data_IF_496767256591
#
_entry.id   IF_496767256591
#
_cell.length_a   1.000
_cell.length_b   1.000
_cell.length_c   1.000
_cell.angle_alpha   90.00
_cell.angle_beta   90.00
_cell.angle_gamma   90.00
#
_symmetry.space_group_name_H-M   'P 1'
#
loop_
_entity.id
_entity.type
_entity.pdbx_description
1 polymer ?
#
# COMPACT_ATOMS: atom_id res chain seq x y z
N UNK A 1 -3.03 8.04 -9.61
CA UNK A 1 -2.20 8.24 -8.93
C UNK A 1 -0.65 6.90 -9.14
N UNK A 2 0.66 7.54 -9.35
CA UNK A 2 1.27 6.69 -10.22
C UNK A 2 1.76 5.34 -9.08
N UNK A 3 1.74 4.24 -10.00
CA UNK A 3 1.99 3.06 -8.86
C UNK A 3 3.58 2.29 -9.30
N UNK A 4 4.34 2.43 -8.11
CA UNK A 4 5.81 1.90 -8.91
C UNK A 4 5.69 0.71 -9.33
N UNK A 5 4.93 -0.54 -8.86
CA UNK A 5 4.78 -1.13 -9.44
C UNK A 5 4.31 -1.33 -10.77
N UNK A 6 3.14 -0.99 -11.23
CA UNK A 6 2.27 -0.91 -12.07
C UNK A 6 2.59 -0.36 -13.23
N UNK A 7 3.92 0.56 -12.82
CA UNK A 7 4.83 1.70 -13.58
C UNK A 7 3.39 2.77 -14.49
N UNK A 8 2.25 2.68 -14.24
CA UNK A 8 1.42 3.36 -14.90
C UNK A 8 0.30 4.17 -13.10
N UNK A 9 -0.22 5.25 -14.18
CA UNK A 9 -1.13 5.51 -12.88
C UNK A 9 -2.50 4.45 -12.86
N UNK A 10 -2.78 4.08 -11.05
CA UNK A 10 -3.74 3.41 -10.81
C UNK A 10 -4.47 3.67 -10.08
N UNK A 11 -5.86 3.30 -9.85
CA UNK A 11 -6.36 3.36 -8.58
C UNK A 11 -5.49 3.51 -7.31
N UNK A 12 -5.84 3.96 -6.45
CA UNK A 12 -5.53 3.46 -4.90
C UNK A 12 -6.88 3.96 -3.99
N UNK A 13 -6.63 3.36 -3.01
CA UNK A 13 -8.07 3.30 -2.31
C UNK A 13 -7.04 3.69 -0.96
N UNK A 14 -7.63 4.19 0.62
CA UNK A 14 -6.87 4.32 1.81
C UNK A 14 -7.22 2.75 2.43
N UNK A 15 -6.12 2.22 3.16
CA UNK A 15 -6.33 0.85 4.03
C UNK A 15 -7.77 0.90 4.90
N UNK A 16 -8.11 0.02 4.72
CA UNK A 16 -9.30 -0.43 5.77
C UNK A 16 -8.66 -0.80 7.37
N UNK A 17 -9.13 -0.68 8.16
CA UNK A 17 -8.91 -0.88 9.66
C UNK A 17 -8.13 -2.28 9.32
N UNK A 18 -8.48 -3.38 8.75
CA UNK A 18 -8.22 -4.87 9.02
C UNK A 18 -7.27 -4.76 7.97
N UNK A 19 -6.55 -3.97 6.92
CA UNK A 19 -5.88 -3.72 6.67
C UNK A 19 -4.14 -2.98 6.64
N UNK A 20 -5.05 -1.97 7.62
CA UNK A 20 -4.01 -1.16 8.85
C UNK A 20 -3.25 -1.87 9.84
N UNK A 21 -4.07 -2.95 10.60
CA UNK A 21 -4.00 -3.61 11.42
C UNK A 21 -2.82 -4.95 11.01
N UNK A 22 -3.24 -5.28 9.60
CA UNK A 22 -2.19 -6.67 9.20
C UNK A 22 -0.80 -5.96 8.36
N UNK A 23 -1.06 -4.81 7.82
CA UNK A 23 0.42 -3.78 7.79
C UNK A 23 0.89 -3.80 9.35
N UNK A 24 0.69 -3.29 10.22
CA UNK A 24 1.10 -2.76 11.91
C UNK A 24 2.35 -4.34 12.28
N UNK A 25 1.16 -5.34 12.04
CA UNK A 25 1.41 -6.24 12.27
C UNK A 25 3.08 -7.05 11.51
N UNK A 26 2.77 -7.04 9.80
CA UNK A 26 3.81 -7.71 9.42
C UNK A 26 4.81 -7.03 9.26
N UNK A 27 4.87 -5.49 9.24
CA UNK A 27 6.14 -4.61 9.41
C UNK A 27 6.76 -3.38 10.44
N UNK A 28 5.64 -3.91 11.84
CA UNK A 28 6.13 -3.72 13.27
C UNK A 28 5.71 -1.66 12.83
N UNK A 29 5.00 -1.20 12.11
CA UNK A 29 4.90 0.51 12.09
C UNK A 29 4.04 0.48 12.67
N UNK A 30 3.97 1.57 13.46
CA UNK A 30 3.17 2.36 14.37
C UNK A 30 2.02 3.10 13.85
N UNK A 31 1.84 3.87 12.68
CA UNK A 31 1.19 4.62 12.26
C UNK A 31 0.99 3.99 10.85
N UNK A 32 -0.22 3.41 9.86
CA UNK A 32 -0.63 3.01 8.97
C UNK A 32 -1.47 3.67 8.26
N UNK A 33 -2.31 4.82 8.77
CA UNK A 33 -3.20 5.11 8.00
C UNK A 33 -2.98 6.30 7.02
N UNK A 34 -2.19 6.80 6.84
CA UNK A 34 -1.36 7.22 5.34
C UNK A 34 -0.93 6.24 4.53
N UNK A 35 -1.02 5.29 4.50
CA UNK A 35 -1.07 4.25 3.51
C UNK A 35 -2.19 4.23 2.51
N UNK A 36 -1.97 3.86 1.14
CA UNK A 36 -2.90 3.20 0.34
C UNK A 36 -2.62 2.52 -0.78
N UNK A 37 -3.58 1.36 -0.41
CA UNK A 37 -3.31 0.01 -1.41
C UNK A 37 -3.56 0.67 -3.04
N UNK A 38 -2.59 0.09 -4.06
CA UNK A 38 -3.14 0.15 -5.29
C UNK A 38 -4.29 -1.32 -5.64
N UNK A 39 -5.49 -0.55 -6.40
CA UNK A 39 -6.28 -1.71 -6.84
C UNK A 39 -6.19 -2.39 -8.16
N UNK A 40 -4.98 -2.36 -8.97
CA UNK A 40 -4.81 -2.90 -10.06
C UNK A 40 -4.89 -4.48 -9.22
N UNK A 41 -5.00 -5.46 -10.02
CA UNK A 41 -5.47 -6.84 -9.93
C UNK A 41 -4.35 -7.38 -9.46
N UNK A 42 -3.67 -7.80 -8.46
CA UNK A 42 -2.58 -8.87 -8.54
C UNK A 42 -1.35 -7.67 -8.02
N UNK A 43 -1.15 -6.60 -8.01
CA UNK A 43 -0.53 -5.46 -7.19
C UNK A 43 -0.32 -4.91 -6.07
N UNK A 44 -1.32 -4.45 -5.59
CA UNK A 44 -1.47 -4.51 -3.69
C UNK A 44 -0.23 -3.88 -3.42
N UNK A 45 0.82 -2.79 -4.21
CA UNK A 45 1.59 -2.10 -4.05
C UNK A 45 1.34 -0.92 -3.22
N UNK A 46 1.71 -0.76 -1.87
CA UNK A 46 1.89 0.54 -0.80
C UNK A 46 2.33 1.39 -1.14
N UNK A 47 1.52 2.69 -0.81
CA UNK A 47 2.27 3.84 -1.18
C UNK A 47 1.81 4.58 0.10
N UNK A 48 2.24 5.95 -0.26
CA UNK A 48 2.03 7.03 1.00
C UNK A 48 1.76 8.17 0.27
N UNK A 49 1.41 9.20 0.55
CA UNK A 49 1.21 10.26 -0.12
C UNK A 49 2.63 10.75 -0.36
N UNK A 50 3.99 10.62 0.40
CA UNK A 50 5.38 11.24 0.14
C UNK A 50 5.80 10.27 -0.89
N UNK A 51 5.74 9.46 -0.24
CA UNK A 51 6.75 7.96 -0.63
C UNK A 51 6.09 6.84 -1.71
N UNK A 52 6.48 6.69 -2.79
CA UNK A 52 5.47 6.14 -3.84
C UNK A 52 6.12 4.27 -3.89
N UNK A 53 7.25 3.95 -3.02
CA UNK A 53 7.49 2.76 -2.70
C UNK A 53 8.12 2.47 -1.29
N UNK A 54 7.53 2.59 -0.42
CA UNK A 54 7.71 2.47 1.02
C UNK A 54 8.44 1.19 1.47
N UNK A 55 8.21 0.18 0.81
CA UNK A 55 8.51 -0.88 0.97
C UNK A 55 9.17 -1.05 -0.36
N UNK A 56 10.12 -2.43 -0.21
CA UNK A 56 11.26 -3.07 -0.75
C UNK A 56 10.27 -4.14 -1.80
N UNK A 57 9.58 -4.85 -1.23
CA UNK A 57 8.46 -5.60 -1.91
C UNK A 57 7.01 -5.00 -2.01
N UNK A 58 5.96 -5.20 -2.98
CA UNK A 58 4.59 -5.04 -2.73
C UNK A 58 3.96 -6.03 -2.20
N UNK A 59 3.63 -5.45 -0.92
CA UNK A 59 3.22 -6.61 -0.02
C UNK A 59 1.49 -6.49 -0.35
N UNK A 60 1.14 -8.44 -0.60
CA UNK A 60 -0.52 -8.39 -0.79
C UNK A 60 -1.34 -8.22 0.88
N UNK A 61 -1.98 -7.11 0.26
CA UNK A 61 -2.82 -6.94 1.83
C UNK A 61 -4.08 -7.81 1.26
N UNK A 62 -4.48 -8.74 2.22
CA UNK A 62 -5.52 -9.87 1.68
C UNK A 62 -6.97 -9.61 2.33
#
# INVERSE_FOLDING_TARGET
>A
MYCSTCKRDEPHHPLSKGEQQQLKDDSGLKHTGNYWACDAPGCGTLRTAFDKSPFYLPRKLK
#
